data_IF_987156853401
#
_entry.id   IF_987156853401
#
_cell.length_a   1.000
_cell.length_b   1.000
_cell.length_c   1.000
_cell.angle_alpha   90.00
_cell.angle_beta   90.00
_cell.angle_gamma   90.00
#
_symmetry.space_group_name_H-M   'P 1'
#
loop_
_entity.id
_entity.type
_entity.pdbx_description
1 polymer ?
#
# COMPACT_ATOMS: atom_id res chain seq x y z
N UNK A 1 -5.35 1.23 -26.70
CA UNK A 1 -5.04 0.55 -25.63
C UNK A 1 -4.92 -0.92 -25.68
N UNK A 2 -3.79 -1.97 -25.91
CA UNK A 2 -3.66 -3.48 -26.13
C UNK A 2 -3.64 -3.41 -24.51
N UNK A 3 -4.01 -5.02 -24.55
CA UNK A 3 -3.57 -5.36 -23.02
C UNK A 3 -2.05 -5.51 -22.38
N UNK A 4 -1.29 -4.93 -23.10
CA UNK A 4 0.35 -4.65 -23.27
C UNK A 4 0.53 -2.83 -22.89
N UNK A 5 -0.31 -2.25 -22.73
CA UNK A 5 -0.43 -0.49 -22.69
C UNK A 5 -0.30 -0.23 -21.48
N UNK A 6 -1.26 -1.79 -20.76
CA UNK A 6 -1.26 -1.36 -18.62
C UNK A 6 -0.45 -1.74 -18.23
N UNK A 7 0.57 -1.78 -17.71
CA UNK A 7 1.76 -2.04 -17.24
C UNK A 7 3.09 -1.33 -17.27
N UNK A 8 3.76 -1.09 -16.29
CA UNK A 8 4.98 -0.33 -15.91
C UNK A 8 5.81 -0.89 -16.78
N UNK A 9 6.93 0.02 -17.11
CA UNK A 9 7.87 -1.10 -17.94
C UNK A 9 8.76 -2.17 -16.94
N UNK A 10 8.79 -1.90 -15.64
CA UNK A 10 9.17 -2.55 -14.56
C UNK A 10 8.25 -3.15 -13.55
N UNK A 11 8.18 -4.33 -13.11
CA UNK A 11 7.69 -4.55 -11.50
C UNK A 11 8.78 -4.42 -10.08
N UNK A 12 8.09 -4.44 -9.14
CA UNK A 12 8.58 -4.30 -7.81
C UNK A 12 9.93 -5.25 -7.78
N UNK A 13 10.34 -6.24 -8.49
CA UNK A 13 11.12 -7.23 -8.43
C UNK A 13 12.58 -6.63 -8.93
N UNK A 14 12.60 -5.40 -10.09
CA UNK A 14 13.21 -4.99 -11.30
C UNK A 14 13.07 -5.67 -12.29
N UNK A 15 12.22 -6.79 -12.52
CA UNK A 15 11.90 -7.89 -13.68
C UNK A 15 11.60 -6.42 -14.86
N UNK A 16 11.68 -7.19 -16.21
CA UNK A 16 10.83 -6.20 -17.11
C UNK A 16 9.46 -6.49 -16.85
N UNK A 17 8.58 -6.09 -17.45
CA UNK A 17 7.10 -6.35 -17.29
C UNK A 17 6.58 -7.29 -18.61
N UNK A 18 7.64 -7.43 -19.56
CA UNK A 18 7.89 -8.18 -20.73
C UNK A 18 8.18 -9.52 -20.67
N UNK A 19 9.31 -9.64 -19.80
CA UNK A 19 9.89 -11.06 -19.35
C UNK A 19 8.79 -11.75 -18.66
N UNK A 20 8.59 -11.13 -17.65
CA UNK A 20 7.74 -11.70 -16.73
C UNK A 20 6.85 -12.09 -17.13
N UNK A 21 6.02 -11.55 -17.85
CA UNK A 21 4.64 -11.84 -18.69
C UNK A 21 5.33 -13.42 -19.51
N UNK A 22 6.10 -13.00 -20.43
CA UNK A 22 6.18 -14.06 -20.95
C UNK A 22 6.73 -15.71 -19.97
N UNK A 23 7.40 -15.49 -19.22
CA UNK A 23 7.62 -16.24 -18.02
C UNK A 23 6.09 -17.30 -17.67
N UNK A 24 5.35 -16.23 -17.20
CA UNK A 24 3.71 -16.71 -16.76
C UNK A 24 3.37 -16.95 -17.87
N UNK A 25 3.16 -16.85 -19.26
CA UNK A 25 2.56 -17.53 -20.05
C UNK A 25 3.34 -18.41 -20.56
N UNK A 26 4.32 -18.93 -20.45
CA UNK A 26 5.07 -20.38 -20.90
C UNK A 26 4.81 -21.01 -19.65
N UNK A 27 4.85 -20.78 -18.43
CA UNK A 27 3.86 -21.56 -17.35
C UNK A 27 2.72 -21.90 -17.86
N UNK A 28 1.76 -21.23 -18.34
CA UNK A 28 0.52 -21.90 -18.60
C UNK A 28 0.57 -23.00 -19.87
N UNK A 29 1.60 -22.78 -20.81
CA UNK A 29 1.60 -23.71 -21.68
C UNK A 29 2.14 -24.85 -21.17
N UNK A 30 3.10 -25.09 -20.44
CA UNK A 30 3.28 -26.05 -19.61
C UNK A 30 2.36 -26.60 -18.79
N UNK A 31 1.18 -26.38 -18.79
CA UNK A 31 0.18 -26.79 -18.46
C UNK A 31 -0.46 -25.92 -16.44
N UNK A 32 0.37 -25.42 -16.08
CA UNK A 32 0.45 -24.43 -14.92
C UNK A 32 -0.65 -23.19 -15.04
N UNK A 33 -1.00 -22.87 -14.08
CA UNK A 33 -2.03 -22.04 -13.37
C UNK A 33 -1.93 -20.87 -12.38
N UNK A 34 -0.37 -20.40 -13.18
CA UNK A 34 0.19 -19.48 -12.32
C UNK A 34 -0.76 -18.57 -11.84
N UNK A 35 -0.74 -17.92 -10.41
CA UNK A 35 -1.57 -16.63 -9.81
C UNK A 35 -0.12 -15.68 -9.49
N UNK A 36 -0.19 -14.34 -9.24
CA UNK A 36 0.91 -13.63 -9.09
C UNK A 36 0.58 -12.43 -8.71
N UNK A 37 1.19 -11.53 -7.85
CA UNK A 37 1.16 -9.93 -8.21
C UNK A 37 1.59 -9.50 -9.33
N UNK A 38 1.01 -8.00 -9.81
CA UNK A 38 1.73 -7.60 -10.55
C UNK A 38 0.77 -6.10 -10.47
N UNK A 39 2.28 -5.46 -11.03
CA UNK A 39 1.56 -3.79 -10.90
C UNK A 39 1.00 -3.14 -12.29
N UNK A 40 -0.41 -2.89 -12.49
CA UNK A 40 -0.85 -2.24 -13.67
C UNK A 40 -0.56 -0.86 -13.35
N UNK A 41 -0.38 -0.22 -15.04
CA UNK A 41 -0.84 1.52 -14.47
C UNK A 41 -2.31 1.44 -15.02
N UNK A 42 -2.68 2.40 -14.36
CA UNK A 42 -4.24 3.39 -14.71
C UNK A 42 -4.17 4.07 -15.84
N UNK A 43 -5.10 4.34 -16.40
CA UNK A 43 -5.35 5.74 -17.51
C UNK A 43 -4.42 6.85 -17.08
N UNK A 44 -4.59 7.40 -15.32
CA UNK A 44 -4.19 8.24 -15.03
C UNK A 44 -2.81 8.32 -14.93
N UNK A 45 -1.76 7.41 -14.43
CA UNK A 45 -0.76 7.10 -14.47
C UNK A 45 -0.47 6.02 -13.21
N UNK A 46 -1.64 6.12 -12.52
CA UNK A 46 -1.20 5.94 -11.16
C UNK A 46 -0.98 4.42 -11.25
N UNK A 47 -0.26 3.89 -10.34
CA UNK A 47 -0.15 2.20 -10.29
C UNK A 47 -0.83 1.47 -9.24
N UNK A 48 -1.46 0.23 -9.73
CA UNK A 48 -2.28 -0.25 -9.15
C UNK A 48 -1.76 -1.77 -9.14
N UNK A 49 -1.82 -2.46 -7.54
CA UNK A 49 -1.35 -3.89 -7.12
C UNK A 49 -2.70 -4.83 -7.81
N UNK A 50 -2.50 -5.65 -8.19
CA UNK A 50 -3.85 -6.65 -9.26
C UNK A 50 -3.39 -8.23 -8.25
N UNK A 51 -3.67 -8.62 -8.22
CA UNK A 51 -3.47 -10.54 -8.68
C UNK A 51 -4.01 -10.36 -10.19
N UNK A 52 -3.29 -11.17 -10.63
CA UNK A 52 -3.40 -11.82 -11.93
C UNK A 52 -3.27 -13.22 -11.99
N UNK A 53 -4.49 -14.08 -12.40
CA UNK A 53 -4.68 -15.39 -12.51
C UNK A 53 -4.54 -15.75 -13.93
N UNK A 54 -3.75 -16.51 -14.79
CA UNK A 54 -3.77 -17.05 -16.17
C UNK A 54 -3.83 -18.56 -16.08
N UNK A 55 -5.31 -18.37 -17.20
CA UNK A 55 -5.50 -20.03 -17.50
C UNK A 55 -5.38 -20.45 -18.90
N UNK A 56 -5.23 -21.47 -19.49
CA UNK A 56 -4.78 -22.51 -20.74
C UNK A 56 -6.59 -21.95 -21.06
N UNK A 57 -6.96 -21.57 -22.17
CA UNK A 57 -8.07 -21.99 -23.02
C UNK A 57 -8.21 -23.57 -23.50
N UNK A 58 -9.37 -23.88 -23.34
CA UNK A 58 -9.27 -25.64 -23.87
C UNK A 58 -9.64 -25.15 -25.43
N UNK A 59 -8.52 -26.00 -26.56
CA UNK A 59 -9.01 -25.30 -28.09
C UNK A 59 -7.59 -25.65 -29.05
N UNK A 60 -7.48 -26.11 -30.09
CA UNK A 60 -6.96 -25.78 -30.77
C UNK A 60 -5.64 -24.42 -31.27
N UNK A 61 -5.90 -23.37 -30.79
CA UNK A 61 -5.25 -22.12 -30.46
C UNK A 61 -4.28 -21.70 -29.35
N UNK A 62 -3.16 -21.83 -29.10
CA UNK A 62 -2.47 -21.34 -27.61
C UNK A 62 -2.99 -19.62 -26.98
N UNK A 63 -4.16 -20.10 -26.79
CA UNK A 63 -4.84 -18.99 -26.35
C UNK A 63 -4.84 -19.14 -24.41
N UNK A 64 -4.47 -17.99 -23.68
CA UNK A 64 -4.58 -17.89 -22.38
C UNK A 64 -5.34 -16.52 -22.10
N UNK A 65 -6.60 -17.27 -20.95
CA UNK A 65 -7.45 -16.26 -20.21
C UNK A 65 -6.64 -15.87 -18.95
N UNK A 66 -6.36 -14.38 -19.04
CA UNK A 66 -6.02 -13.48 -17.58
C UNK A 66 -7.16 -13.41 -17.03
N UNK A 67 -7.12 -13.07 -16.06
CA UNK A 67 -7.93 -12.61 -15.07
C UNK A 67 -7.44 -11.56 -14.00
N UNK A 68 -7.47 -10.37 -14.38
CA UNK A 68 -7.11 -9.21 -13.30
C UNK A 68 -8.09 -8.95 -11.79
N UNK A 69 -7.25 -8.85 -10.60
CA UNK A 69 -8.33 -8.68 -9.50
C UNK A 69 -7.75 -7.28 -8.90
N UNK A 70 -8.01 -6.50 -8.96
CA UNK A 70 -7.79 -4.88 -8.14
C UNK A 70 -7.24 -5.66 -6.47
N UNK A 71 -6.48 -5.21 -6.11
CA UNK A 71 -6.11 -5.43 -4.68
C UNK A 71 -5.48 -4.19 -4.06
N UNK A 72 -6.13 -2.89 -4.54
CA UNK A 72 -5.65 -1.64 -3.95
C UNK A 72 -6.11 -1.71 -2.30
N UNK A 73 -7.74 -2.06 -2.48
CA UNK A 73 -8.35 -2.06 -1.33
C UNK A 73 -7.81 -3.18 -0.19
N UNK A 74 -7.83 -4.03 -0.39
CA UNK A 74 -7.27 -5.27 0.67
C UNK A 74 -5.76 -5.08 1.06
N UNK A 75 -4.62 -4.37 0.36
CA UNK A 75 -3.64 -3.99 0.42
C UNK A 75 -3.93 -2.57 1.53
N UNK A 76 -4.60 -1.78 1.54
CA UNK A 76 -5.07 -0.94 2.19
C UNK A 76 -5.54 -0.88 3.64
N UNK A 77 -6.04 -2.03 3.50
CA UNK A 77 -6.84 -2.72 5.59
C UNK A 77 -6.04 -3.17 5.73
N UNK A 78 -5.28 -4.14 5.28
CA UNK A 78 -4.03 -4.95 6.10
C UNK A 78 -2.53 -4.32 6.56
N UNK A 79 -2.39 -2.66 5.10
CA UNK A 79 -1.63 -1.78 6.27
C UNK A 79 -2.12 -1.02 7.53
N UNK A 80 -3.69 -0.95 7.52
CA UNK A 80 -4.20 -0.20 8.17
C UNK A 80 -4.55 -0.62 9.94
N UNK A 81 -5.02 -2.09 9.44
CA UNK A 81 -4.59 -3.32 10.45
C UNK A 81 -3.34 -3.27 10.94
N UNK A 82 -2.31 -3.41 10.42
CA UNK A 82 -0.84 -3.55 11.23
C UNK A 82 -0.94 -2.25 11.63
N UNK A 83 -1.02 -1.28 11.18
CA UNK A 83 -0.70 0.09 12.14
C UNK A 83 -1.75 0.45 13.51
N UNK A 84 -2.80 -0.35 13.48
CA UNK A 84 -3.74 -0.22 14.85
C UNK A 84 -3.19 -1.09 15.72
N UNK A 85 -2.38 -2.63 15.06
CA UNK A 85 -1.82 -3.38 15.75
C UNK A 85 -0.29 -3.02 16.74
N UNK A 86 0.10 -2.28 15.43
CA UNK A 86 1.54 -1.67 15.97
C UNK A 86 1.11 -0.35 17.37
N UNK A 87 0.25 0.31 16.61
CA UNK A 87 -0.76 1.57 17.62
C UNK A 87 -0.49 0.75 19.29
N UNK A 88 -1.28 -0.51 19.17
CA UNK A 88 -1.63 -0.78 20.17
C UNK A 88 -0.44 -1.71 21.46
N UNK A 89 0.38 -1.97 20.60
CA UNK A 89 1.64 -2.35 20.77
C UNK A 89 2.59 -1.30 21.43
N UNK A 90 2.48 -0.42 20.61
CA UNK A 90 3.61 1.06 21.52
C UNK A 90 2.60 1.60 22.79
N UNK A 91 1.36 1.92 23.19
CA UNK A 91 0.56 1.99 23.72
C UNK A 91 0.98 0.99 25.06
N UNK A 92 1.32 -0.22 24.90
CA UNK A 92 1.71 -1.03 25.90
C UNK A 92 3.11 -0.90 26.66
N UNK A 93 4.10 -0.84 25.39
CA UNK A 93 5.62 -0.91 25.80
C UNK A 93 5.61 0.27 25.66
N UNK A 94 5.59 1.82 25.32
CA UNK A 94 6.41 2.57 25.60
C UNK A 94 6.38 3.25 27.23
N UNK A 95 7.36 3.82 27.53
CA UNK A 95 8.22 4.50 28.62
C UNK A 95 7.27 5.85 29.05
N UNK A 96 7.01 6.31 28.05
CA UNK A 96 6.29 7.83 27.97
C UNK A 96 5.23 8.41 27.57
N UNK A 97 4.60 9.09 27.81
CA UNK A 97 3.23 9.49 26.50
C UNK A 97 4.21 10.02 25.14
N UNK A 98 5.55 10.75 25.62
CA UNK A 98 6.57 11.22 24.33
C UNK A 98 7.27 10.20 23.49
N UNK A 99 7.50 9.16 23.93
CA UNK A 99 7.61 7.91 22.90
C UNK A 99 6.47 7.30 22.77
N UNK A 100 5.40 7.28 22.94
CA UNK A 100 4.26 6.86 22.53
C UNK A 100 3.54 8.23 21.21
N UNK A 101 3.67 9.08 21.72
CA UNK A 101 3.30 9.83 20.10
C UNK A 101 4.15 10.05 19.38
N UNK A 102 5.68 10.08 19.53
CA UNK A 102 6.29 9.51 18.71
C UNK A 102 6.14 8.29 17.55
N UNK A 103 5.81 7.48 18.46
CA UNK A 103 5.50 6.05 18.16
C UNK A 103 4.44 6.14 16.85
N UNK A 104 3.43 6.74 17.61
CA UNK A 104 1.85 6.88 16.73
C UNK A 104 2.16 7.81 15.63
N UNK A 105 3.35 8.82 15.32
CA UNK A 105 3.85 9.48 14.61
C UNK A 105 4.27 8.77 13.17
N UNK A 106 5.66 8.21 13.73
CA UNK A 106 6.40 6.96 13.14
C UNK A 106 4.95 5.48 12.15
N UNK A 107 4.33 5.56 12.94
CA UNK A 107 3.31 4.24 12.32
C UNK A 107 2.47 4.90 11.23
N UNK A 108 1.98 6.16 11.77
CA UNK A 108 1.08 6.83 10.41
C UNK A 108 1.68 7.57 9.19
N UNK A 109 2.87 7.78 9.41
CA UNK A 109 3.77 8.28 8.19
C UNK A 109 4.11 7.08 7.47
N UNK A 110 4.12 5.79 7.86
CA UNK A 110 3.83 4.61 6.74
C UNK A 110 2.48 4.29 5.83
N UNK A 111 1.24 5.28 6.20
CA UNK A 111 -0.01 5.06 5.65
C UNK A 111 -0.16 6.43 4.67
N UNK A 112 0.54 6.81 5.06
CA UNK A 112 -0.13 8.96 4.33
C UNK A 112 1.32 9.70 4.38
N UNK A 113 1.87 10.38 3.77
CA UNK A 113 2.16 11.30 3.85
C UNK A 113 2.06 12.21 5.01
N UNK A 114 2.81 12.30 6.32
CA UNK A 114 2.82 13.00 7.20
C UNK A 114 3.61 13.85 7.83
N UNK A 115 3.79 14.52 6.99
CA UNK A 115 5.38 15.87 7.43
C UNK A 115 5.24 16.38 8.07
N UNK A 116 3.79 16.95 8.18
CA UNK A 116 3.15 17.67 9.43
C UNK A 116 2.34 16.82 10.29
N UNK A 117 2.97 16.43 11.55
CA UNK A 117 1.71 16.17 12.26
C UNK A 117 1.26 16.63 13.78
N UNK A 118 0.08 16.50 14.08
CA UNK A 118 -0.02 17.22 15.89
C UNK A 118 -1.21 16.34 16.42
N UNK A 119 -1.04 16.19 17.85
CA UNK A 119 -1.90 15.37 18.28
C UNK A 119 -2.05 16.57 19.50
N UNK A 120 -3.70 16.62 19.16
CA UNK A 120 -4.44 17.92 20.24
C UNK A 120 -4.97 17.08 21.31
N UNK A 121 -5.14 17.58 22.19
CA UNK A 121 -6.08 17.10 23.70
C UNK A 121 -6.91 18.13 24.23
N UNK A 122 -8.08 17.65 24.03
CA UNK A 122 -9.27 18.79 24.37
C UNK A 122 -9.50 17.88 25.94
N UNK A 123 -9.76 19.22 26.82
CA UNK A 123 -9.98 19.18 28.28
C UNK A 123 -11.74 20.15 28.01
N UNK A 124 -12.69 18.90 28.48
CA UNK A 124 -14.25 19.55 28.35
C UNK A 124 -14.31 20.59 28.98
N UNK A 125 -13.76 20.31 30.65
CA UNK A 125 -13.92 21.62 31.61
C UNK A 125 -13.70 22.80 31.64
N UNK A 126 -11.77 22.95 31.30
CA UNK A 126 -11.53 24.04 30.55
C UNK A 126 -12.00 24.74 29.58
N UNK A 127 -12.27 23.87 28.65
CA UNK A 127 -12.66 24.28 27.19
C UNK A 127 -10.97 24.41 26.18
N UNK A 128 -10.04 24.22 26.73
CA UNK A 128 -8.88 24.05 26.36
C UNK A 128 -8.38 23.12 25.45
N UNK A 129 -7.23 23.69 24.13
CA UNK A 129 -6.85 22.46 23.51
C UNK A 129 -5.27 22.95 23.62
N UNK A 130 -5.01 21.83 23.97
CA UNK A 130 -3.10 21.40 24.16
C UNK A 130 -2.72 20.83 22.74
N UNK A 131 -1.64 20.76 22.48
CA UNK A 131 -0.62 20.37 21.86
C UNK A 131 0.63 19.80 22.27
N UNK A 132 0.82 18.54 23.05
CA UNK A 132 1.62 17.51 23.48
C UNK A 132 2.29 17.19 22.74
N UNK A 133 2.40 17.12 21.32
CA UNK A 133 2.81 16.87 20.21
C UNK A 133 2.81 17.22 19.04
N UNK A 134 3.97 17.84 18.38
CA UNK A 134 3.91 18.27 16.92
C UNK A 134 4.90 17.91 16.44
N UNK A 135 5.24 17.84 15.43
CA UNK A 135 6.13 17.88 14.19
C UNK A 135 5.68 18.32 12.86
N UNK A 136 6.42 20.00 12.71
CA UNK A 136 6.40 20.72 11.31
C UNK A 136 7.70 20.90 10.45
N UNK A 137 7.78 20.70 9.26
CA UNK A 137 8.49 20.96 8.17
C UNK A 137 9.32 22.07 8.49
N UNK A 138 8.28 22.74 8.71
CA UNK A 138 8.41 24.73 8.99
C UNK A 138 9.15 25.25 10.29
N UNK A 139 8.90 24.71 11.18
CA UNK A 139 9.52 24.59 12.58
C UNK A 139 8.44 25.51 13.31
N UNK A 140 7.12 25.98 13.12
CA UNK A 140 6.15 26.86 13.60
C UNK A 140 5.53 25.90 15.06
N UNK A 141 5.48 26.05 16.05
CA UNK A 141 4.72 25.95 17.51
C UNK A 141 3.08 26.30 17.18
N UNK A 142 2.47 25.35 17.18
CA UNK A 142 0.84 25.65 16.90
C UNK A 142 0.26 27.02 17.42
N UNK A 143 0.04 28.14 17.63
CA UNK A 143 -0.60 28.85 18.62
C UNK A 143 -2.20 28.30 19.15
N UNK A 144 -1.92 28.28 20.10
CA UNK A 144 -3.35 27.26 21.29
C UNK A 144 -4.58 27.98 20.61
#
# INVERSE_FOLDING_TARGET
LGPWDVSPPMQPDGTTSAEMARQHIQAVYHGDTPMFEWLHRHASGRLIPCEVRLVALPGSERRVRGSIIDNTERHRREQIQLATYDIAQAALTADDLDEFYRSIHLIIQRLLPAANFYIALFDAKTRWISFPYYADEHGGHPDP
#
